data_IF_896469849871
#
_entry.id   IF_896469849871
#
_cell.length_a   1.000
_cell.length_b   1.000
_cell.length_c   1.000
_cell.angle_alpha   90.00
_cell.angle_beta   90.00
_cell.angle_gamma   90.00
#
_symmetry.space_group_name_H-M   'P 1'
#
loop_
_entity.id
_entity.type
_entity.pdbx_description
1 polymer ?
#
# COMPACT_ATOMS: atom_id res chain seq x y z
N UNK A 1 -28.21 2.51 -15.84
CA UNK A 1 -28.04 2.10 -14.95
C UNK A 1 -27.42 2.41 -14.50
N UNK A 2 -27.78 2.03 -14.59
CA UNK A 2 -26.84 1.83 -13.41
C UNK A 2 -26.08 2.18 -13.18
N UNK A 3 -25.10 3.03 -13.14
CA UNK A 3 -24.24 3.22 -12.60
C UNK A 3 -23.18 2.49 -11.26
N UNK A 4 -24.18 1.28 -11.22
CA UNK A 4 -23.73 0.96 -9.99
C UNK A 4 -21.93 0.39 -10.39
N UNK A 5 -21.95 -0.02 -11.09
CA UNK A 5 -20.84 -1.14 -11.38
C UNK A 5 -19.40 0.11 -11.47
N UNK A 6 -19.60 0.93 -11.93
CA UNK A 6 -18.59 2.70 -12.39
C UNK A 6 -17.90 2.26 -10.81
N UNK A 7 -18.26 1.61 -9.76
CA UNK A 7 -17.65 2.07 -8.11
C UNK A 7 -16.78 0.96 -7.71
N UNK A 8 -17.07 -0.16 -7.99
CA UNK A 8 -16.40 -0.97 -7.51
C UNK A 8 -14.89 -1.70 -8.20
N UNK A 9 -14.72 -1.39 -9.10
CA UNK A 9 -13.55 -1.85 -10.13
C UNK A 9 -12.37 -0.75 -10.26
N UNK A 10 -11.78 -0.82 -8.97
CA UNK A 10 -10.27 -0.63 -8.68
C UNK A 10 -9.28 -1.87 -9.89
N UNK A 11 -8.48 -1.32 -10.43
CA UNK A 11 -7.41 -1.89 -11.55
C UNK A 11 -6.34 -1.81 -10.72
N UNK A 12 -5.99 -2.89 -9.38
CA UNK A 12 -4.65 -2.68 -8.98
C UNK A 12 -3.60 -3.77 -9.33
N UNK A 13 -2.34 -3.41 -9.09
CA UNK A 13 -1.51 -4.45 -9.42
C UNK A 13 -0.34 -4.01 -7.42
N UNK A 14 0.28 -5.45 -7.43
CA UNK A 14 1.09 -5.08 -6.56
C UNK A 14 2.32 -6.21 -6.60
N UNK A 15 3.48 -5.54 -6.18
CA UNK A 15 4.41 -6.21 -6.34
C UNK A 15 5.54 -5.86 -5.22
N UNK A 16 6.73 -7.15 -4.92
CA UNK A 16 7.71 -6.42 -4.38
C UNK A 16 8.44 -6.67 -5.34
N UNK A 17 9.55 -5.39 -5.15
CA UNK A 17 10.36 -5.18 -6.05
C UNK A 17 12.16 -5.46 -5.73
N UNK A 18 11.79 -5.84 -4.31
CA UNK A 18 13.18 -6.21 -4.10
C UNK A 18 14.10 -5.14 -4.54
N UNK A 19 14.04 -4.21 -4.80
CA UNK A 19 15.03 -2.69 -5.28
C UNK A 19 14.46 -1.73 -6.52
N UNK A 20 13.92 -1.05 -6.15
CA UNK A 20 13.66 -0.59 -7.42
C UNK A 20 14.28 0.06 -8.80
N UNK A 21 15.56 0.01 -8.19
CA UNK A 21 16.53 -0.12 -9.30
C UNK A 21 16.88 0.94 -10.23
N UNK A 22 16.79 0.14 -11.15
CA UNK A 22 16.28 -0.02 -12.62
C UNK A 22 15.12 -0.04 -13.15
N UNK A 23 14.33 -0.39 -12.55
CA UNK A 23 12.79 -1.26 -12.56
C UNK A 23 12.04 0.37 -12.99
N UNK A 24 12.44 1.25 -12.51
CA UNK A 24 11.22 2.56 -12.14
C UNK A 24 10.35 2.89 -14.21
N UNK A 25 11.17 2.57 -14.98
CA UNK A 25 10.68 2.70 -16.27
C UNK A 25 10.26 1.75 -16.38
N UNK A 26 10.10 0.47 -16.47
CA UNK A 26 9.15 -0.69 -16.58
C UNK A 26 7.86 -0.74 -15.74
N UNK A 27 8.17 -0.70 -14.71
CA UNK A 27 7.07 -0.18 -13.85
C UNK A 27 5.79 0.57 -14.33
N UNK A 28 6.47 1.83 -14.69
CA UNK A 28 5.66 2.69 -15.07
C UNK A 28 4.81 2.63 -16.86
N UNK A 29 5.72 2.00 -17.47
CA UNK A 29 5.25 1.39 -19.13
C UNK A 29 4.00 0.83 -18.63
N UNK A 30 4.43 -0.65 -17.78
CA UNK A 30 3.66 -1.25 -17.30
C UNK A 30 2.05 -0.57 -16.99
N UNK A 31 2.13 0.39 -16.01
CA UNK A 31 1.40 1.07 -15.41
C UNK A 31 0.60 1.39 -16.48
N UNK A 32 1.26 2.32 -17.35
CA UNK A 32 0.48 3.39 -18.22
C UNK A 32 -0.45 2.34 -19.06
N UNK A 33 0.19 1.04 -19.47
CA UNK A 33 -0.16 0.12 -20.75
C UNK A 33 -1.55 -0.13 -20.49
N UNK A 34 -1.79 -0.72 -19.23
CA UNK A 34 -2.47 -1.49 -18.58
C UNK A 34 -3.72 -0.36 -17.82
N UNK A 35 -3.53 0.56 -17.20
CA UNK A 35 -4.27 1.52 -16.95
C UNK A 35 -4.62 0.90 -15.60
N UNK A 36 -3.81 1.23 -14.31
CA UNK A 36 -4.15 0.43 -13.27
C UNK A 36 -4.66 1.94 -12.51
N UNK A 37 -5.09 2.06 -11.44
CA UNK A 37 -5.94 3.09 -10.62
C UNK A 37 -4.89 2.99 -9.46
N UNK A 38 -4.42 1.50 -9.28
CA UNK A 38 -3.41 1.44 -7.81
C UNK A 38 -2.23 0.88 -7.91
N UNK A 39 -1.31 0.98 -7.32
CA UNK A 39 0.21 0.90 -7.94
C UNK A 39 0.58 0.18 -6.03
N UNK A 40 0.66 -0.62 -5.81
CA UNK A 40 1.48 -1.12 -4.19
C UNK A 40 2.66 -1.70 -4.44
N UNK A 41 3.51 -1.03 -3.99
CA UNK A 41 5.22 -1.81 -4.17
C UNK A 41 5.84 -2.26 -2.66
N UNK A 42 6.26 -3.39 -2.08
CA UNK A 42 7.17 -3.54 -0.92
C UNK A 42 8.46 -3.71 -1.59
N UNK A 43 9.18 -3.24 -0.29
CA UNK A 43 10.97 -4.05 -0.76
C UNK A 43 11.38 -2.62 -1.57
N UNK A 44 10.98 -0.96 -1.97
CA UNK A 44 11.33 -0.56 -2.65
C UNK A 44 12.97 0.22 -2.60
N UNK A 45 13.65 -0.36 -1.66
CA UNK A 45 14.88 0.13 -1.03
C UNK A 45 15.29 2.02 -1.42
N UNK A 46 14.18 2.62 -1.50
CA UNK A 46 14.03 4.03 -1.51
C UNK A 46 15.00 5.01 -0.65
N UNK A 47 15.42 5.66 -0.68
CA UNK A 47 16.01 6.69 0.54
C UNK A 47 15.73 8.35 -0.55
N UNK A 48 15.88 9.22 0.31
CA UNK A 48 15.61 10.80 0.46
C UNK A 48 16.46 11.24 -1.12
N UNK A 49 17.64 10.45 -2.15
CA UNK A 49 18.15 10.82 -3.04
C UNK A 49 16.88 10.17 -3.64
N UNK A 50 15.88 9.46 -3.85
CA UNK A 50 15.20 8.98 -5.05
C UNK A 50 14.08 9.88 -4.70
N UNK A 51 13.74 11.35 -4.69
CA UNK A 51 12.16 12.06 -4.17
C UNK A 51 11.87 11.99 -5.68
N UNK A 52 13.16 12.72 -6.71
CA UNK A 52 12.02 13.21 -7.78
C UNK A 52 11.90 11.84 -8.84
N UNK A 53 12.59 11.00 -8.40
CA UNK A 53 12.71 10.40 -9.75
C UNK A 53 11.80 9.31 -9.54
N UNK A 54 11.38 8.82 -8.24
CA UNK A 54 10.04 8.06 -7.95
C UNK A 54 8.75 8.72 -8.43
N UNK A 55 8.66 9.63 -9.01
CA UNK A 55 7.34 9.91 -9.57
C UNK A 55 6.93 9.07 -10.62
N UNK A 56 5.91 9.42 -11.18
CA UNK A 56 5.15 9.21 -11.71
C UNK A 56 3.72 9.66 -12.64
N UNK A 57 3.73 9.99 -13.35
CA UNK A 57 2.95 11.62 -14.35
C UNK A 57 1.91 10.51 -14.16
N UNK A 58 0.75 11.60 -13.37
CA UNK A 58 -0.91 11.07 -13.37
C UNK A 58 -1.13 10.36 -11.95
N UNK A 59 -0.43 10.00 -11.31
CA UNK A 59 -0.26 9.66 -9.88
C UNK A 59 0.20 10.39 -8.97
N UNK A 60 -0.49 9.66 -7.80
CA UNK A 60 0.11 10.58 -6.58
C UNK A 60 0.89 9.52 -5.53
N UNK A 61 2.09 10.17 -5.27
CA UNK A 61 2.85 8.70 -4.71
C UNK A 61 2.93 9.09 -3.06
N UNK A 62 2.45 7.86 -2.22
CA UNK A 62 2.61 7.92 -0.74
C UNK A 62 3.81 6.96 -0.76
N UNK A 63 4.38 7.00 0.25
CA UNK A 63 5.90 6.44 0.52
C UNK A 63 6.22 6.56 1.95
N UNK A 64 6.75 5.04 2.83
CA UNK A 64 7.21 5.29 3.47
C UNK A 64 8.92 4.66 3.77
N UNK A 65 9.52 4.88 3.59
CA UNK A 65 11.02 4.37 3.33
C UNK A 65 10.93 3.89 4.94
N UNK A 66 12.17 3.17 5.02
CA UNK A 66 13.17 2.57 6.09
C UNK A 66 14.22 3.25 6.53
N UNK A 67 14.25 3.85 7.51
CA UNK A 67 15.34 4.68 7.88
C UNK A 67 16.24 3.87 7.99
N UNK A 68 17.62 4.38 7.50
CA UNK A 68 19.05 3.41 8.62
C UNK A 68 19.30 2.34 7.82
N UNK A 69 18.43 2.06 6.76
CA UNK A 69 18.89 0.33 6.10
C UNK A 69 18.54 0.52 4.94
N UNK A 70 19.21 -0.19 3.22
CA UNK A 70 18.70 -0.08 2.20
C UNK A 70 17.65 -1.07 1.72
N UNK A 71 17.62 -1.35 2.62
CA UNK A 71 16.27 -2.70 2.34
C UNK A 71 14.82 -2.45 3.34
N UNK A 72 13.67 -2.92 2.66
CA UNK A 72 12.51 -2.45 3.10
C UNK A 72 11.66 -1.49 2.18
N UNK A 73 10.93 -0.57 2.63
CA UNK A 73 10.22 0.42 1.97
C UNK A 73 9.14 -0.27 1.43
N UNK A 74 7.75 0.92 1.68
CA UNK A 74 6.78 0.66 0.61
C UNK A 74 6.07 1.69 0.36
N UNK A 75 5.51 1.67 -0.81
CA UNK A 75 5.01 2.92 -1.62
C UNK A 75 3.27 2.39 -2.59
N UNK A 76 2.52 3.09 -2.28
CA UNK A 76 1.77 3.41 -2.70
C UNK A 76 1.48 4.14 -4.04
N UNK A 77 1.51 4.02 -5.59
CA UNK A 77 0.99 5.15 -6.20
C UNK A 77 -0.50 4.86 -6.36
N UNK A 78 -1.52 6.22 -6.23
CA UNK A 78 -2.82 6.12 -6.52
C UNK A 78 -2.79 7.42 -8.01
N UNK A 79 -4.04 7.03 -8.62
CA UNK A 79 -4.40 7.69 -10.15
C UNK A 79 -4.73 9.04 -9.14
N UNK A 80 -4.14 10.43 -9.86
CA UNK A 80 -5.01 11.88 -9.74
C UNK A 80 -6.15 12.04 -8.83
N UNK A 81 -6.80 11.54 -9.85
CA UNK A 81 -8.46 11.32 -9.96
C UNK A 81 -9.29 11.48 -8.87
N UNK A 82 -8.07 10.31 -7.97
CA UNK A 82 -9.06 10.01 -6.76
C UNK A 82 -8.38 10.95 -5.84
N UNK A 83 -9.64 11.31 -4.42
CA UNK A 83 -8.84 11.99 -3.31
C UNK A 83 -8.38 11.53 -2.37
N UNK A 84 -6.60 11.46 -2.04
CA UNK A 84 -6.34 10.43 -1.12
C UNK A 84 -5.57 11.14 0.01
N UNK A 85 -5.94 10.43 1.11
CA UNK A 85 -4.97 11.56 2.17
C UNK A 85 -4.43 10.49 2.83
N UNK A 86 -2.96 10.91 3.32
CA UNK A 86 -2.22 9.35 3.82
C UNK A 86 -2.43 9.58 5.38
N UNK A 87 -2.80 8.35 6.50
CA UNK A 87 -3.28 8.49 7.06
C UNK A 87 -1.99 7.94 8.28
N UNK A 88 -1.24 9.11 9.17
CA UNK A 88 -0.34 8.82 9.71
C UNK A 88 -0.13 8.14 10.82
N UNK A 89 0.70 7.24 11.43
CA UNK A 89 0.68 6.40 12.09
C UNK A 89 1.89 6.65 13.17
N UNK A 90 2.06 6.82 13.90
CA UNK A 90 3.18 7.13 15.19
C UNK A 90 3.98 5.83 15.71
N UNK A 91 3.10 4.48 15.52
CA UNK A 91 4.08 3.12 15.68
C UNK A 91 5.31 3.15 14.69
N UNK A 92 5.97 3.67 14.90
CA UNK A 92 7.05 2.75 13.81
C UNK A 92 7.56 1.37 13.62
N UNK A 93 7.18 1.15 14.16
CA UNK A 93 7.62 -0.76 14.42
C UNK A 93 6.83 -1.71 13.33
N UNK A 94 5.63 -0.96 12.79
CA UNK A 94 5.46 -1.92 11.46
C UNK A 94 5.37 -1.21 10.34
N UNK A 95 6.19 -1.77 9.49
CA UNK A 95 6.47 -1.49 8.29
C UNK A 95 5.12 -0.92 7.29
N UNK A 96 3.84 0.05 7.50
CA UNK A 96 3.01 -0.27 7.03
C UNK A 96 2.66 1.49 6.52
N UNK A 97 1.80 1.74 5.33
CA UNK A 97 1.40 2.36 4.94
C UNK A 97 0.42 2.59 4.92
N UNK A 98 -0.71 3.58 5.28
CA UNK A 98 -2.14 3.58 5.68
C UNK A 98 -2.88 5.21 4.49
N UNK A 99 -3.59 4.94 3.62
CA UNK A 99 -4.09 5.83 3.03
C UNK A 99 -5.38 5.80 2.63
N UNK A 100 -6.17 6.86 2.85
CA UNK A 100 -7.99 6.93 3.20
C UNK A 100 -8.19 7.40 1.56
N UNK A 101 -8.86 6.55 0.78
CA UNK A 101 -9.48 7.32 -0.30
C UNK A 101 -11.25 7.51 -0.30
N UNK A 102 -11.46 8.71 -0.29
CA UNK A 102 -12.72 8.86 -0.41
C UNK A 102 -13.68 9.12 -1.45
N UNK A 103 -14.66 8.40 -0.76
CA UNK A 103 -15.39 7.64 -1.47
C UNK A 103 -16.26 8.74 -2.48
N UNK A 104 -16.92 8.90 -3.76
CA UNK A 104 -17.72 9.50 -4.33
C UNK A 104 -19.33 9.70 -3.87
N UNK A 105 -20.06 11.13 -3.93
CA UNK A 105 -21.03 10.52 -3.87
C UNK A 105 -22.40 9.56 -3.03
N UNK A 106 -22.15 10.04 -1.88
CA UNK A 106 -22.93 9.04 -0.69
C UNK A 106 -22.11 7.51 -0.10
N UNK A 107 -20.75 7.79 -1.01
CA UNK A 107 -20.30 6.03 -0.96
C UNK A 107 -19.66 6.10 0.29
N UNK A 108 -19.30 5.04 0.60
CA UNK A 108 -18.21 4.91 2.06
C UNK A 108 -16.35 5.15 1.74
N UNK A 109 -15.51 5.79 2.54
CA UNK A 109 -14.64 5.82 1.99
C UNK A 109 -13.57 4.27 1.99
N UNK A 110 -13.21 3.91 1.57
CA UNK A 110 -11.81 3.28 1.62
C UNK A 110 -10.37 2.85 2.35
N UNK A 111 -9.93 2.49 2.97
CA UNK A 111 -8.83 2.87 3.68
C UNK A 111 -8.21 1.80 2.46
N UNK A 112 -6.66 1.77 2.08
CA UNK A 112 -6.00 0.97 1.66
C UNK A 112 -4.35 1.31 2.37
N UNK A 113 -4.30 -0.36 2.59
CA UNK A 113 -3.15 -0.58 3.58
C UNK A 113 -1.62 -1.04 3.02
N UNK A 114 -0.71 -0.87 2.48
CA UNK A 114 0.83 -1.54 2.15
C UNK A 114 1.27 -1.80 3.09
N UNK A 115 1.63 -3.03 3.38
CA UNK A 115 2.16 -3.61 4.54
C UNK A 115 3.36 -4.74 4.10
N UNK A 116 4.47 -3.97 4.93
CA UNK A 116 5.65 -5.29 4.40
C UNK A 116 6.08 -5.96 6.00
N UNK A 117 6.38 -6.82 6.17
CA UNK A 117 6.42 -8.22 7.35
C UNK A 117 8.33 -8.27 7.20
N UNK A 118 8.65 -7.55 7.36
CA UNK A 118 10.59 -8.57 7.23
C UNK A 118 10.30 -9.94 8.23
N UNK A 119 11.45 -10.52 7.76
CA UNK A 119 11.23 -11.93 8.30
C UNK A 119 12.21 -12.12 9.48
N UNK A 120 12.74 -11.20 10.45
CA UNK A 120 12.64 -10.93 11.49
C UNK A 120 12.32 -10.11 12.53
N UNK A 121 10.88 -9.83 12.13
CA UNK A 121 10.11 -9.03 12.64
C UNK A 121 9.52 -9.73 14.29
N UNK A 122 9.76 -9.14 15.24
CA UNK A 122 9.05 -9.92 16.22
C UNK A 122 7.66 -9.77 16.53
N UNK A 123 7.23 -10.38 17.66
CA UNK A 123 5.44 -11.33 17.67
C UNK A 123 4.83 -9.59 18.31
N UNK A 124 5.60 -9.03 18.81
CA UNK A 124 4.97 -7.75 19.17
C UNK A 124 4.45 -6.93 18.54
N UNK A 125 5.39 -6.59 17.54
CA UNK A 125 5.37 -6.01 16.50
C UNK A 125 3.65 -6.33 15.48
N UNK A 126 3.35 -7.89 15.38
CA UNK A 126 2.79 -8.16 14.43
C UNK A 126 1.63 -8.33 15.40
N UNK A 127 1.13 -8.31 16.70
CA UNK A 127 0.33 -7.87 17.51
C UNK A 127 0.04 -6.31 17.44
N UNK A 128 0.59 -5.22 17.70
CA UNK A 128 0.70 -4.22 17.14
C UNK A 128 -0.33 -3.72 15.70
N UNK A 129 0.37 -4.79 14.96
CA UNK A 129 -0.13 -4.85 13.48
C UNK A 129 -2.13 -4.86 13.85
N UNK A 130 -2.41 -6.22 14.08
CA UNK A 130 -3.82 -6.54 13.97
C UNK A 130 -4.47 -6.27 15.31
N UNK A 131 -3.60 -5.28 16.00
CA UNK A 131 -4.78 -4.30 16.81
C UNK A 131 -5.58 -3.04 16.07
N UNK A 132 -4.19 -2.81 15.05
CA UNK A 132 -4.80 -1.60 14.29
C UNK A 132 -5.83 -2.12 13.26
N UNK A 133 -5.25 -2.82 12.39
CA UNK A 133 -6.01 -3.65 11.62
C UNK A 133 -8.06 -3.50 12.22
N UNK A 134 -7.87 -4.20 13.27
CA UNK A 134 -9.56 -3.74 13.96
C UNK A 134 -9.77 -2.73 13.60
N UNK A 135 -9.37 -1.69 14.41
CA UNK A 135 -9.42 -0.42 14.39
C UNK A 135 -9.67 -0.03 13.34
N UNK A 136 -8.81 -0.45 12.04
CA UNK A 136 -9.36 0.58 10.94
C UNK A 136 -10.81 -0.09 10.07
N UNK A 137 -10.67 -1.88 10.38
CA UNK A 137 -11.77 -2.07 9.46
C UNK A 137 -13.31 -2.09 10.51
N UNK A 138 -13.24 -1.48 11.70
CA UNK A 138 -14.16 -0.93 12.39
C UNK A 138 -15.57 0.29 11.49
N UNK A 139 -14.48 0.95 10.59
CA UNK A 139 -14.88 2.30 10.52
C UNK A 139 -14.92 2.42 8.93
N UNK A 140 -14.31 1.57 8.63
CA UNK A 140 -14.38 1.81 6.48
C UNK A 140 -13.99 0.43 5.82
N UNK A 141 -14.34 0.68 4.88
CA UNK A 141 -14.14 -0.37 4.16
C UNK A 141 -12.29 -0.32 3.74
N UNK A 142 -11.65 -1.45 4.17
CA UNK A 142 -10.21 -1.90 4.19
C UNK A 142 -9.87 -3.07 2.73
N UNK A 143 -8.83 -2.39 1.85
CA UNK A 143 -8.19 -3.20 1.18
C UNK A 143 -6.42 -3.09 1.68
N UNK A 144 -6.61 -4.30 1.93
CA UNK A 144 -4.99 -4.44 2.83
C UNK A 144 -3.95 -5.48 1.54
N UNK A 145 -2.94 -5.08 1.08
CA UNK A 145 -2.07 -5.53 -0.16
C UNK A 145 -0.40 -5.53 0.82
N UNK A 146 -0.01 -6.37 0.31
CA UNK A 146 1.84 -6.60 0.76
C UNK A 146 2.51 -8.26 0.90
N UNK A 147 3.41 -7.99 1.72
CA UNK A 147 3.66 -9.13 1.94
C UNK A 147 3.31 -9.85 2.99
N UNK A 148 2.36 -10.89 3.14
CA UNK A 148 1.86 -11.02 4.33
C UNK A 148 2.55 -13.05 4.77
N UNK A 149 3.05 -13.43 4.09
CA UNK A 149 3.28 -14.63 3.95
C UNK A 149 4.32 -15.36 5.49
N UNK A 150 4.91 -14.25 6.05
CA UNK A 150 5.21 -14.77 8.04
C UNK A 150 4.12 -14.00 8.53
N UNK A 151 3.27 -13.20 8.40
CA UNK A 151 2.24 -13.09 9.65
C UNK A 151 1.48 -14.48 10.03
N UNK A 152 1.69 -14.63 11.03
CA UNK A 152 1.13 -15.75 11.98
C UNK A 152 -0.29 -14.97 12.41
N UNK A 153 -1.32 -15.68 12.16
CA UNK A 153 -3.18 -15.23 12.54
C UNK A 153 -3.16 -16.06 13.76
N UNK A 154 -3.59 -15.87 14.75
CA UNK A 154 -4.39 -16.95 16.09
C UNK A 154 -5.20 -17.11 15.87
N UNK A 155 -6.46 -16.76 14.78
CA UNK A 155 -7.23 -17.16 14.22
C UNK A 155 -7.53 -18.07 12.99
N UNK A 156 -6.51 -18.58 12.35
CA UNK A 156 -6.09 -19.69 11.82
C UNK A 156 -6.94 -19.43 9.93
N UNK A 157 -7.25 -18.26 9.98
CA UNK A 157 -7.68 -17.80 8.62
C UNK A 157 -6.49 -17.38 7.39
N UNK A 158 -6.09 -18.48 6.88
CA UNK A 158 -4.53 -17.58 6.20
C UNK A 158 -5.59 -16.99 4.81
N UNK A 159 -5.88 -16.21 4.63
CA UNK A 159 -6.10 -15.49 3.39
C UNK A 159 -4.64 -15.65 2.18
N UNK A 160 -4.65 -16.78 1.67
CA UNK A 160 -3.93 -16.80 0.51
C UNK A 160 -4.09 -15.85 -0.79
N UNK A 161 -3.11 -15.17 -1.30
CA UNK A 161 -2.89 -14.80 -2.92
C UNK A 161 -1.67 -15.02 -3.00
#
# INVERSE_FOLDING_TARGET
MLGVDSITQLKCIYANARSMGNKQEELEATVQQDRYDLVAITETWWDDSHDWSAAMDGYKLFRRDRQGRRSGGVALYVRESFDCTELHDSDDKVECLWVRMRGKANKADIVLGVCYRPPDQVEETDESFYKRLAVVSESCALILVGDFLTFQTSAGNTTQQ
#
